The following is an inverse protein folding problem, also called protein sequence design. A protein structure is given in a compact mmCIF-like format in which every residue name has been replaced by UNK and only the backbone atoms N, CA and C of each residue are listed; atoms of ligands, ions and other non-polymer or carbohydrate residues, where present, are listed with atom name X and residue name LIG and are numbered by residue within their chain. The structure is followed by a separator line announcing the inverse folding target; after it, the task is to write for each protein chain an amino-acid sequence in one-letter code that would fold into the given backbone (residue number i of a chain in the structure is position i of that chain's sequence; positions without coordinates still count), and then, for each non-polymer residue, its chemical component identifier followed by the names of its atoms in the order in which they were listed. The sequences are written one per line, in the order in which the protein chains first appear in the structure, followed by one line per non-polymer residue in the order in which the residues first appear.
data_IF_492256524301
#
_entry.id   IF_492256524301
#
_cell.length_a   1.000
_cell.length_b   1.000
_cell.length_c   1.000
_cell.angle_alpha   90.00
_cell.angle_beta   90.00
_cell.angle_gamma   90.00
#
_symmetry.space_group_name_H-M   'P 1'
#
loop_
_entity.id
_entity.type
_entity.pdbx_description
1 polymer ?
#
# COMPACT_ATOMS: atom_id res chain seq x y z
N UNK A 1 24.43 10.35 2.77
CA UNK A 1 24.06 10.16 4.22
C UNK A 1 22.87 10.05 3.89
N UNK A 2 22.04 8.74 4.82
CA UNK A 2 20.99 7.67 4.34
C UNK A 2 19.77 8.52 4.48
N UNK A 3 19.05 8.59 3.25
CA UNK A 3 17.74 9.01 3.27
C UNK A 3 16.84 8.61 3.57
N UNK A 4 16.82 7.42 4.00
CA UNK A 4 16.29 6.78 4.97
C UNK A 4 15.79 7.09 6.22
N UNK A 5 16.46 8.29 6.94
CA UNK A 5 16.40 8.41 8.19
C UNK A 5 14.59 8.84 8.33
N UNK A 6 14.59 9.92 7.06
CA UNK A 6 13.25 10.86 7.59
C UNK A 6 12.03 10.35 7.29
N UNK A 7 10.71 10.95 7.67
CA UNK A 7 9.44 10.88 7.29
C UNK A 7 9.17 10.84 5.75
N UNK A 8 10.07 12.47 5.19
CA UNK A 8 9.87 12.48 3.72
C UNK A 8 10.29 12.07 3.36
N UNK A 9 11.69 11.09 3.43
CA UNK A 9 12.35 10.31 2.61
C UNK A 9 12.23 9.15 2.40
N UNK A 10 11.20 8.68 3.59
CA UNK A 10 10.45 7.66 3.67
C UNK A 10 9.43 7.40 2.09
N UNK A 11 8.66 8.66 2.58
CA UNK A 11 7.10 8.71 1.78
C UNK A 11 7.82 9.35 0.21
N UNK A 12 8.95 9.75 -0.21
CA UNK A 12 9.24 10.11 -1.26
C UNK A 12 9.52 8.83 -2.42
N UNK A 13 10.12 7.86 -1.61
CA UNK A 13 10.40 6.49 -1.80
C UNK A 13 9.18 5.72 -2.37
N UNK A 14 8.18 5.65 -1.17
CA UNK A 14 7.03 5.02 -1.57
C UNK A 14 6.55 5.36 -2.86
N UNK A 15 6.00 7.04 -3.50
CA UNK A 15 5.84 7.33 -3.89
C UNK A 15 6.32 7.52 -5.32
N UNK A 16 7.57 7.00 -5.41
CA UNK A 16 8.12 7.01 -6.46
C UNK A 16 7.89 5.47 -7.42
N UNK A 17 7.28 4.67 -6.24
CA UNK A 17 6.75 3.37 -7.08
C UNK A 17 5.34 3.94 -7.03
N UNK A 18 4.86 3.91 -6.88
CA UNK A 18 3.59 4.09 -6.73
C UNK A 18 2.89 5.94 -7.46
N UNK A 19 3.30 6.65 -8.23
CA UNK A 19 3.44 7.98 -8.52
C UNK A 19 1.62 8.30 -8.65
N UNK A 20 1.03 7.31 -9.23
CA UNK A 20 -0.22 7.93 -9.96
C UNK A 20 -1.48 7.22 -8.41
N UNK A 21 -0.82 7.10 -7.73
CA UNK A 21 -1.56 6.70 -6.60
C UNK A 21 -2.16 7.97 -5.12
N UNK A 22 -2.14 8.70 -5.30
CA UNK A 22 -2.62 9.75 -4.90
C UNK A 22 -3.22 9.79 -3.32
N UNK A 23 -4.53 8.69 -3.45
CA UNK A 23 -4.88 8.26 -2.47
C UNK A 23 -4.44 7.23 -1.27
N UNK A 24 -3.97 6.32 -1.84
CA UNK A 24 -2.44 5.75 -1.24
C UNK A 24 -2.01 6.61 -0.85
N UNK A 25 -0.72 7.16 -1.30
CA UNK A 25 0.19 7.87 -1.02
C UNK A 25 -0.36 8.75 0.50
N UNK A 26 -1.24 9.27 0.48
CA UNK A 26 -1.75 10.57 1.45
C UNK A 26 -2.02 9.19 2.70
N UNK A 27 -3.05 8.02 2.28
CA UNK A 27 -2.95 6.86 3.12
C UNK A 27 -1.43 6.58 4.13
N UNK A 28 -0.78 6.66 3.51
CA UNK A 28 0.37 6.02 3.70
C UNK A 28 1.13 7.05 4.89
N UNK A 29 1.02 8.73 4.29
CA UNK A 29 1.53 10.00 4.88
C UNK A 29 0.71 10.02 6.21
N UNK A 30 -0.80 9.61 6.65
CA UNK A 30 -1.04 10.01 7.84
C UNK A 30 -0.82 9.16 8.78
N UNK A 31 -0.75 7.92 8.41
CA UNK A 31 -0.32 6.59 9.43
C UNK A 31 0.95 7.05 9.72
N UNK A 32 1.98 7.45 8.85
CA UNK A 32 3.44 7.24 9.09
C UNK A 32 3.60 8.45 9.92
N UNK A 33 3.04 9.60 9.75
CA UNK A 33 3.32 10.97 10.44
C UNK A 33 2.74 10.89 11.64
N UNK A 34 1.93 10.26 11.93
CA UNK A 34 1.19 9.61 13.68
C UNK A 34 1.99 8.41 14.25
N UNK A 35 2.50 7.84 13.64
CA UNK A 35 3.73 6.79 13.89
C UNK A 35 5.02 6.98 13.85
N UNK A 36 5.65 8.11 13.32
CA UNK A 36 7.02 8.88 13.57
C UNK A 36 7.55 8.98 14.99
N UNK A 37 6.82 9.41 15.70
CA UNK A 37 7.67 10.00 16.92
C UNK A 37 7.69 8.68 18.05
N UNK A 38 6.60 7.95 17.32
CA UNK A 38 7.24 6.64 18.29
C UNK A 38 7.66 5.53 17.61
N UNK A 39 8.43 5.65 16.53
CA UNK A 39 9.43 4.89 15.77
C UNK A 39 11.14 5.34 16.21
N UNK A 40 11.18 6.93 16.19
CA UNK A 40 12.29 7.29 16.85
C UNK A 40 12.37 7.26 18.33
N UNK A 41 11.34 6.16 19.50
CA UNK A 41 11.60 6.39 20.62
C UNK A 41 12.14 4.95 20.38
N UNK A 42 11.20 4.31 19.59
CA UNK A 42 11.52 2.51 19.48
C UNK A 42 12.35 2.07 18.01
N UNK A 43 13.52 2.37 18.20
CA UNK A 43 14.07 1.97 16.53
C UNK A 43 14.22 0.40 16.32
N UNK A 44 13.90 -0.44 17.28
CA UNK A 44 13.90 -1.58 16.91
C UNK A 44 12.57 -1.78 15.65
N UNK A 45 11.58 -0.94 15.47
CA UNK A 45 10.81 -1.58 14.75
C UNK A 45 10.86 -0.44 13.36
N UNK A 46 12.19 0.06 13.50
CA UNK A 46 12.80 0.21 11.58
C UNK A 46 13.22 -0.46 11.41
N UNK A 47 14.07 -1.83 12.08
CA UNK A 47 14.78 -2.94 11.52
C UNK A 47 14.09 -3.90 9.96
N UNK A 48 15.02 -4.65 9.90
CA UNK A 48 14.68 -5.20 8.76
C UNK A 48 13.54 -4.87 7.96
N UNK A 49 13.87 -3.85 7.47
CA UNK A 49 13.05 -2.97 6.58
C UNK A 49 11.23 -3.26 6.51
N UNK A 50 10.96 -2.96 8.04
CA UNK A 50 9.89 -3.66 8.43
C UNK A 50 8.83 -2.50 8.12
N UNK A 51 8.89 -1.24 7.81
CA UNK A 51 7.73 0.14 7.41
C UNK A 51 7.68 -0.81 5.69
N UNK A 52 9.13 -0.65 5.02
CA UNK A 52 8.92 -1.06 3.54
C UNK A 52 7.81 -2.18 2.96
N UNK A 53 8.43 -3.35 3.75
CA UNK A 53 7.66 -4.28 3.72
C UNK A 53 5.50 -4.03 3.98
N UNK A 54 5.78 -3.25 5.15
CA UNK A 54 3.96 -3.03 5.89
C UNK A 54 3.69 -2.05 4.25
N UNK A 55 4.42 -1.57 3.76
CA UNK A 55 3.17 -0.44 2.91
C UNK A 55 3.60 -1.02 1.40
N UNK A 56 4.25 -2.59 1.26
CA UNK A 56 4.10 -2.80 0.16
C UNK A 56 3.06 -4.22 0.09
N UNK A 57 1.90 -4.42 -0.63
CA UNK A 57 1.00 -5.25 -0.62
C UNK A 57 1.67 -6.73 -0.80
N UNK A 58 1.15 -7.89 -0.13
CA UNK A 58 2.07 -8.85 -0.03
C UNK A 58 1.55 -9.79 -1.53
N UNK A 59 0.27 -9.30 -2.27
CA UNK A 59 -0.23 -9.81 -3.31
C UNK A 59 -1.27 -8.99 -4.47
N UNK A 60 -0.88 -8.32 -5.44
CA UNK A 60 -2.55 -7.16 -6.15
C UNK A 60 -2.63 -7.96 -6.96
N UNK A 61 -3.94 -8.24 -7.18
CA UNK A 61 -4.78 -9.53 -8.62
C UNK A 61 -5.35 -8.44 -8.96
N UNK A 62 -5.15 -8.07 -10.40
CA UNK A 62 -6.21 -7.61 -11.47
C UNK A 62 -6.76 -8.46 -12.65
N UNK A 63 -7.41 -8.50 -13.04
CA UNK A 63 -8.62 -9.70 -13.95
C UNK A 63 -9.42 -8.33 -14.12
N UNK A 64 -9.95 -9.12 -15.51
CA UNK A 64 -10.79 -9.38 -16.26
C UNK A 64 -12.04 -9.83 -15.75
N UNK A 65 -13.82 -9.13 -15.83
CA UNK A 65 -14.78 -9.46 -15.20
C UNK A 65 -15.73 -8.93 -16.94
N UNK A 66 -16.24 -10.21 -17.47
CA UNK A 66 -16.89 -10.24 -18.81
C UNK A 66 -18.18 -10.59 -18.10
N UNK A 67 -19.25 -10.10 -18.54
CA UNK A 67 -20.42 -9.91 -18.26
C UNK A 67 -21.16 -9.01 -19.43
N UNK A 68 -22.70 -9.58 -19.16
CA UNK A 68 -23.86 -9.24 -20.76
C UNK A 68 -25.20 -8.67 -19.81
N UNK A 69 -25.16 -7.12 -20.10
CA UNK A 69 -26.40 -6.21 -20.10
C UNK A 69 -27.50 -6.97 -20.69
N UNK A 70 -28.86 -6.11 -20.04
CA UNK A 70 -30.25 -6.35 -19.85
C UNK A 70 -30.87 -6.32 -21.04
N UNK A 71 -29.98 -4.90 -21.85
CA UNK A 71 -29.75 -5.56 -23.49
C UNK A 71 -28.72 -6.13 -24.36
N UNK A 72 -29.04 -6.86 -24.09
CA UNK A 72 -27.72 -8.29 -24.28
C UNK A 72 -26.36 -7.80 -24.91
N UNK A 73 -25.94 -6.47 -24.55
CA UNK A 73 -24.54 -6.31 -24.65
C UNK A 73 -23.62 -6.73 -23.93
N UNK A 74 -22.27 -7.41 -24.60
CA UNK A 74 -21.41 -8.05 -23.82
C UNK A 74 -20.24 -6.83 -23.03
N UNK A 75 -20.22 -6.63 -21.71
CA UNK A 75 -20.01 -5.45 -21.21
C UNK A 75 -18.26 -5.89 -20.59
N UNK A 76 -17.28 -5.41 -20.29
CA UNK A 76 -15.90 -5.56 -19.83
C UNK A 76 -15.12 -4.63 -18.70
N UNK A 77 -15.11 -5.29 -17.68
CA UNK A 77 -14.25 -4.56 -16.51
C UNK A 77 -13.44 -4.92 -15.63
N UNK A 78 -12.82 -3.70 -15.04
CA UNK A 78 -11.74 -4.45 -14.30
C UNK A 78 -11.95 -4.50 -13.25
N UNK A 79 -11.88 -5.72 -12.58
CA UNK A 79 -11.59 -5.81 -11.06
C UNK A 79 -9.92 -6.13 -10.63
N UNK A 80 -10.20 -6.08 -9.40
CA UNK A 80 -9.35 -5.76 -8.06
C UNK A 80 -9.35 -6.66 -7.05
N UNK A 81 -8.42 -7.18 -6.51
CA UNK A 81 -7.98 -7.92 -5.11
C UNK A 81 -6.93 -7.83 -4.60
N UNK A 82 -6.52 -6.39 -3.35
CA UNK A 82 -5.24 -6.79 -2.91
C UNK A 82 -5.55 -7.20 -1.49
N UNK A 83 -4.23 -7.80 -1.38
CA UNK A 83 -4.35 -8.90 -0.23
C UNK A 83 -2.79 -8.23 0.66
N UNK A 84 -3.41 -7.15 1.24
CA UNK A 84 -2.15 -6.33 1.85
C UNK A 84 -1.31 -7.36 2.58
N UNK A 85 -1.98 -7.29 3.81
CA UNK A 85 -1.07 -8.06 5.37
C UNK A 85 -1.88 -8.79 5.77
N UNK A 86 -1.32 -10.27 5.98
CA UNK A 86 -1.56 -11.45 6.53
C UNK A 86 -1.04 -11.68 7.97
N UNK A 87 -0.36 -10.68 8.82
CA UNK A 87 0.30 -10.92 9.34
C UNK A 87 -0.17 -11.41 11.24
N UNK A 88 -1.61 -11.10 10.94
CA UNK A 88 -2.13 -11.48 12.11
C UNK A 88 -3.50 -12.57 11.82
N UNK A 89 -3.70 -12.84 10.34
CA UNK A 89 -4.60 -13.76 9.61
C UNK A 89 -5.20 -13.72 8.61
N UNK A 90 -5.89 -14.41 7.93
CA UNK A 90 -6.59 -14.06 6.33
C UNK A 90 -6.72 -13.22 6.06
N UNK A 91 -6.37 -12.47 5.05
CA UNK A 91 -6.93 -11.26 4.60
C UNK A 91 -8.16 -11.04 4.17
N UNK A 92 -8.26 -10.12 4.83
CA UNK A 92 -10.29 -9.81 5.56
C UNK A 92 -10.02 -7.75 4.88
N UNK A 93 -11.70 -8.04 4.08
CA UNK A 93 -11.38 -6.91 3.43
C UNK A 93 -12.54 -7.18 2.42
#
# INVERSE_FOLDING_TARGET
MDQTCTLEGFLARVQQRDPNQTEFAQAVREVMTTLWPFLEENPRYRQMNLLERLVEPERAIQFRVVWVDDRNQVQVNRAWRVQFNSAIGPYKG
#
